data_IF_851968825829
#
_entry.id   IF_851968825829
#
_cell.length_a   1.000
_cell.length_b   1.000
_cell.length_c   1.000
_cell.angle_alpha   90.00
_cell.angle_beta   90.00
_cell.angle_gamma   90.00
#
_symmetry.space_group_name_H-M   'P 1'
#
loop_
_entity.id
_entity.type
_entity.pdbx_description
1 polymer ?
#
# COMPACT_ATOMS: atom_id res chain seq x y z
N UNK A 1 -0.87 -26.98 -6.18
CA UNK A 1 0.31 -26.25 -6.22
C UNK A 1 1.78 -27.09 -6.00
N UNK A 2 1.99 -27.31 -7.22
CA UNK A 2 3.45 -27.52 -7.60
C UNK A 2 4.42 -26.78 -7.03
N UNK A 3 4.83 -27.77 -6.03
CA UNK A 3 6.31 -27.26 -5.89
C UNK A 3 7.66 -27.02 -7.23
N UNK A 4 7.37 -25.97 -7.28
CA UNK A 4 8.18 -25.89 -8.56
C UNK A 4 10.06 -26.10 -7.51
N UNK A 5 10.57 -26.86 -8.70
CA UNK A 5 11.87 -26.55 -8.67
C UNK A 5 12.93 -25.50 -8.48
N UNK A 6 13.08 -25.82 -7.17
CA UNK A 6 14.21 -24.52 -6.73
C UNK A 6 15.65 -25.09 -7.56
N UNK A 7 15.66 -24.77 -8.78
CA UNK A 7 17.15 -24.30 -9.09
C UNK A 7 18.14 -24.23 -8.32
N UNK A 8 19.50 -25.13 -7.43
CA UNK A 8 20.52 -24.04 -6.48
C UNK A 8 21.36 -23.20 -6.93
N UNK A 9 20.69 -22.05 -7.01
CA UNK A 9 21.34 -21.11 -7.69
C UNK A 9 22.82 -21.21 -7.69
N UNK A 10 23.30 -21.04 -9.44
CA UNK A 10 24.24 -20.20 -9.38
C UNK A 10 25.12 -18.72 -9.11
N UNK A 11 25.50 -19.07 -7.75
CA UNK A 11 26.00 -17.52 -7.23
C UNK A 11 27.32 -17.68 -7.68
N UNK A 12 27.70 -17.92 -8.77
CA UNK A 12 28.89 -17.79 -9.52
C UNK A 12 28.72 -16.21 -10.39
N UNK A 13 29.38 -15.43 -9.99
CA UNK A 13 30.02 -14.58 -10.87
C UNK A 13 29.63 -12.73 -11.19
N UNK A 14 28.74 -12.73 -10.61
CA UNK A 14 28.58 -11.05 -10.84
C UNK A 14 29.10 -10.55 -9.90
N UNK A 15 29.74 -10.68 -9.17
CA UNK A 15 30.74 -9.53 -8.32
C UNK A 15 32.44 -9.81 -9.22
N UNK A 16 32.21 -11.16 -10.11
CA UNK A 16 33.59 -10.90 -10.85
C UNK A 16 33.46 -9.89 -12.00
N UNK A 17 32.37 -9.65 -12.44
CA UNK A 17 32.31 -8.79 -13.52
C UNK A 17 32.67 -6.81 -12.87
N UNK A 18 31.98 -6.85 -12.09
CA UNK A 18 32.39 -5.17 -11.22
C UNK A 18 33.99 -4.90 -10.94
N UNK A 19 34.29 -6.53 -10.29
CA UNK A 19 36.04 -6.25 -9.94
C UNK A 19 36.69 -6.36 -10.82
N UNK A 20 35.82 -7.19 -12.14
CA UNK A 20 37.22 -7.19 -13.12
C UNK A 20 37.05 -5.45 -14.26
N UNK A 21 35.79 -5.20 -14.18
CA UNK A 21 36.13 -3.52 -14.78
C UNK A 21 36.94 -2.95 -13.98
N UNK A 22 36.66 -2.99 -12.43
CA UNK A 22 38.24 -2.23 -11.72
C UNK A 22 39.21 -2.45 -12.02
N UNK A 23 39.72 -3.80 -12.47
CA UNK A 23 41.26 -3.86 -12.41
C UNK A 23 41.39 -4.00 -14.25
N UNK A 24 40.37 -3.55 -14.89
CA UNK A 24 40.81 -3.43 -16.44
C UNK A 24 40.66 -1.37 -16.01
N UNK A 25 40.07 -0.59 -15.52
CA UNK A 25 40.02 0.34 -15.27
C UNK A 25 41.68 0.71 -14.71
N UNK A 26 42.02 0.03 -13.53
CA UNK A 26 43.08 0.04 -13.05
C UNK A 26 44.18 0.03 -13.61
N UNK A 27 44.64 -1.04 -14.24
CA UNK A 27 45.23 -1.45 -15.51
C UNK A 27 46.53 -0.43 -15.99
N UNK A 28 46.15 0.80 -16.95
CA UNK A 28 46.36 1.79 -17.35
C UNK A 28 46.93 2.83 -16.39
N UNK A 29 46.79 2.83 -14.87
CA UNK A 29 46.77 3.61 -14.33
C UNK A 29 48.40 3.49 -13.36
N UNK A 30 49.13 2.48 -13.30
CA UNK A 30 50.34 1.41 -13.01
C UNK A 30 51.12 1.93 -14.05
N UNK A 31 50.62 2.08 -15.88
CA UNK A 31 51.63 2.11 -16.67
C UNK A 31 52.04 3.85 -16.69
N UNK A 32 51.12 4.84 -15.94
CA UNK A 32 51.81 6.33 -15.66
C UNK A 32 52.08 6.40 -14.62
N UNK A 33 52.63 5.12 -13.54
CA UNK A 33 53.03 5.67 -12.93
C UNK A 33 54.79 5.35 -12.88
N UNK A 34 54.87 4.38 -13.97
CA UNK A 34 56.21 3.81 -14.50
C UNK A 34 56.90 5.12 -14.80
N UNK A 35 56.15 6.31 -16.32
CA UNK A 35 56.41 6.84 -16.82
C UNK A 35 56.67 8.24 -15.99
N UNK A 36 56.66 8.48 -14.71
CA UNK A 36 56.89 9.94 -14.50
C UNK A 36 58.03 9.79 -13.38
N UNK A 37 58.96 8.59 -13.36
CA UNK A 37 59.82 8.72 -11.68
C UNK A 37 60.82 9.93 -12.77
N UNK A 38 61.19 10.29 -13.36
CA UNK A 38 62.40 11.04 -13.83
C UNK A 38 61.43 12.57 -13.38
N UNK A 39 60.25 13.07 -13.19
CA UNK A 39 60.14 14.47 -12.52
C UNK A 39 59.98 14.37 -11.03
N UNK A 40 60.07 12.72 -10.61
CA UNK A 40 60.60 12.80 -8.61
C UNK A 40 61.49 13.20 -8.28
N UNK A 41 62.59 13.12 -9.52
CA UNK A 41 63.95 13.58 -9.20
C UNK A 41 64.33 15.12 -8.79
N UNK A 42 62.93 16.21 -9.46
CA UNK A 42 63.69 17.19 -8.93
C UNK A 42 62.67 18.22 -7.89
N UNK A 43 61.94 17.20 -7.14
CA UNK A 43 61.41 17.70 -6.01
C UNK A 43 62.25 17.47 -4.46
N UNK A 44 61.31 18.14 -3.55
CA UNK A 44 62.20 18.41 -2.58
C UNK A 44 61.64 17.23 -1.24
N UNK A 45 62.90 16.68 -0.68
CA UNK A 45 62.83 15.45 0.02
C UNK A 45 61.28 15.12 0.92
N UNK A 46 61.20 16.21 1.62
CA UNK A 46 59.47 16.69 2.01
C UNK A 46 58.14 16.38 1.37
N UNK A 47 58.25 17.17 0.17
CA UNK A 47 57.48 16.17 -1.35
C UNK A 47 57.38 15.11 -1.84
N UNK A 48 58.69 14.42 -1.53
CA UNK A 48 58.57 13.26 -2.27
C UNK A 48 58.17 12.24 -0.97
N UNK A 49 58.40 12.26 0.12
CA UNK A 49 57.59 11.70 1.70
C UNK A 49 56.10 11.72 1.82
N UNK A 50 55.70 13.19 1.46
CA UNK A 50 54.31 13.30 1.15
C UNK A 50 53.64 12.55 0.18
N UNK A 51 54.18 12.52 -1.07
CA UNK A 51 53.35 12.23 -2.50
C UNK A 51 53.74 10.68 -1.77
N UNK A 52 54.82 9.89 -1.22
CA UNK A 52 54.32 8.40 -1.11
C UNK A 52 53.72 8.11 0.24
N UNK A 53 53.25 8.92 0.57
CA UNK A 53 52.16 8.99 2.13
C UNK A 53 51.07 8.79 1.05
N UNK A 54 50.40 10.02 0.04
CA UNK A 54 49.57 9.87 -0.24
C UNK A 54 49.50 8.99 -0.91
N UNK A 55 50.54 8.47 -1.92
CA UNK A 55 50.12 6.88 -2.91
C UNK A 55 49.91 5.90 -2.09
N UNK A 56 50.51 6.01 -0.82
CA UNK A 56 49.80 4.72 0.32
C UNK A 56 48.50 4.64 1.06
N UNK A 57 48.28 6.28 1.07
CA UNK A 57 47.35 6.55 1.54
C UNK A 57 45.34 5.92 0.69
N UNK A 58 46.29 6.10 -0.77
CA UNK A 58 44.90 6.25 -1.42
C UNK A 58 44.52 5.10 -1.84
N UNK A 59 44.62 3.86 -2.19
CA UNK A 59 44.26 2.69 -2.03
C UNK A 59 42.87 2.26 -0.68
N UNK A 60 43.78 2.74 0.75
CA UNK A 60 43.27 2.49 1.17
C UNK A 60 41.59 3.75 1.75
N UNK A 61 41.77 4.73 1.58
CA UNK A 61 40.90 5.44 1.14
C UNK A 61 39.62 5.17 0.20
N UNK A 62 40.46 4.64 -1.16
CA UNK A 62 39.15 4.12 -2.03
C UNK A 62 38.58 2.80 -1.73
N UNK A 63 39.14 1.69 -1.32
CA UNK A 63 38.59 0.48 -0.41
C UNK A 63 37.51 1.24 0.54
N UNK A 64 37.80 2.24 1.30
CA UNK A 64 36.69 2.18 2.67
C UNK A 64 35.97 2.79 1.69
N UNK A 65 35.92 3.69 0.95
CA UNK A 65 34.34 4.34 0.28
C UNK A 65 33.78 3.07 -0.61
N UNK A 66 34.46 2.49 -1.56
CA UNK A 66 33.81 1.51 -2.14
C UNK A 66 32.92 0.21 -0.95
N UNK A 67 33.17 0.29 0.65
CA UNK A 67 32.91 -0.56 1.03
C UNK A 67 31.62 0.51 1.66
N UNK A 68 31.67 1.50 1.91
CA UNK A 68 30.74 2.60 2.26
C UNK A 68 29.79 2.58 1.36
N UNK A 69 29.71 2.86 0.35
CA UNK A 69 28.36 2.50 -1.18
C UNK A 69 27.77 0.96 -1.27
N UNK A 70 28.97 -0.12 -0.96
CA UNK A 70 28.24 -1.33 -1.05
C UNK A 70 27.71 -1.51 0.50
N UNK A 71 27.60 -0.93 1.47
CA UNK A 71 26.60 -1.00 2.26
C UNK A 71 25.79 -0.55 2.68
N UNK A 72 25.59 0.76 1.80
CA UNK A 72 24.52 1.54 1.68
C UNK A 72 23.76 0.76 0.59
N UNK A 73 24.15 0.87 -0.24
CA UNK A 73 23.17 -0.37 -1.34
C UNK A 73 22.63 -1.59 -0.44
N UNK A 74 23.25 -2.16 0.30
CA UNK A 74 22.74 -3.38 0.77
C UNK A 74 21.90 -3.05 2.38
N UNK A 75 21.89 -2.37 2.86
CA UNK A 75 20.98 -1.44 3.48
C UNK A 75 19.61 -0.88 2.48
N UNK A 76 19.57 -0.01 1.59
CA UNK A 76 18.64 0.23 0.66
C UNK A 76 18.00 -0.96 0.44
N UNK A 77 18.72 -2.17 -0.45
CA UNK A 77 17.79 -3.21 -0.59
C UNK A 77 17.12 -3.82 0.34
N UNK A 78 17.76 -3.97 1.31
CA UNK A 78 17.11 -4.50 2.97
C UNK A 78 16.05 -4.13 2.96
N UNK A 79 16.04 -2.84 2.97
CA UNK A 79 15.05 -1.98 3.34
C UNK A 79 13.44 -2.01 2.51
N UNK A 80 14.48 -1.51 0.91
CA UNK A 80 13.33 -1.81 0.11
C UNK A 80 12.42 -3.03 -0.03
N UNK A 81 13.57 -4.19 0.50
CA UNK A 81 12.51 -5.77 0.36
C UNK A 81 11.30 -5.53 1.58
N UNK A 82 12.16 -5.45 2.91
CA UNK A 82 11.10 -5.06 3.76
C UNK A 82 9.95 -4.21 3.83
N UNK A 83 10.08 -3.01 3.35
CA UNK A 83 9.05 -2.17 3.01
C UNK A 83 7.63 -2.81 2.03
N UNK A 84 8.72 -3.52 1.20
CA UNK A 84 7.95 -4.27 0.05
C UNK A 84 7.05 -5.28 0.69
N UNK A 85 7.60 -6.17 1.75
CA UNK A 85 6.97 -7.30 2.46
C UNK A 85 6.06 -6.60 3.43
N UNK A 86 5.93 -5.34 3.99
CA UNK A 86 5.15 -4.90 4.79
C UNK A 86 3.71 -4.04 4.24
N UNK A 87 4.26 -4.18 2.75
CA UNK A 87 3.44 -3.35 1.85
C UNK A 87 2.10 -4.59 1.36
N UNK A 88 3.16 -5.23 0.79
CA UNK A 88 1.95 -6.79 0.88
C UNK A 88 0.64 -7.64 1.48
N UNK A 89 2.08 -7.44 2.86
CA UNK A 89 0.65 -8.15 4.45
C UNK A 89 -0.06 -7.11 4.40
N UNK A 90 0.18 -5.58 4.11
CA UNK A 90 -1.37 -4.77 4.65
C UNK A 90 -2.07 -4.81 2.98
N UNK A 91 -1.96 -5.10 2.28
CA UNK A 91 -2.76 -4.83 1.21
C UNK A 91 -3.40 -6.38 1.49
N UNK A 92 -2.29 -7.68 1.48
CA UNK A 92 -3.37 -8.92 1.51
C UNK A 92 -4.49 -9.16 3.00
N UNK A 93 -3.97 -7.93 3.95
CA UNK A 93 -4.90 -8.29 5.27
C UNK A 93 -6.42 -7.05 4.27
N UNK A 94 -5.99 -6.43 3.75
CA UNK A 94 -7.41 -5.45 3.51
C UNK A 94 -8.22 -6.34 2.70
N UNK A 95 -7.58 -7.00 1.73
CA UNK A 95 -8.27 -8.03 0.69
C UNK A 95 -8.97 -8.86 1.73
N UNK A 96 -8.17 -9.38 2.59
CA UNK A 96 -8.92 -10.50 3.11
C UNK A 96 -10.30 -10.21 4.10
N UNK A 97 -9.90 -8.93 4.78
CA UNK A 97 -11.08 -7.89 5.06
C UNK A 97 -12.50 -7.81 4.26
N UNK A 98 -12.01 -7.44 3.41
CA UNK A 98 -13.19 -7.75 2.22
C UNK A 98 -13.71 -8.24 1.92
N UNK A 99 -12.63 -9.26 1.31
CA UNK A 99 -13.52 -10.91 0.93
C UNK A 99 -14.22 -11.78 1.88
N UNK A 100 -13.60 -11.34 3.22
CA UNK A 100 -14.28 -11.95 4.55
C UNK A 100 -16.01 -11.35 3.97
N UNK A 101 -16.18 -9.81 4.46
CA UNK A 101 -17.29 -9.00 4.27
C UNK A 101 -18.04 -9.70 2.72
N UNK A 102 -17.38 -9.76 1.44
CA UNK A 102 -18.07 -10.50 0.29
C UNK A 102 -19.02 -11.89 0.88
N UNK A 103 -17.91 -12.93 1.31
CA UNK A 103 -18.25 -13.98 1.86
C UNK A 103 -19.70 -14.12 2.56
N UNK A 104 -19.43 -13.06 4.00
CA UNK A 104 -20.63 -13.24 4.96
C UNK A 104 -21.46 -12.45 4.22
N UNK A 105 -21.60 -11.23 3.31
CA UNK A 105 -22.63 -10.81 2.76
C UNK A 105 -23.25 -12.14 1.86
N UNK A 106 -22.46 -12.18 1.09
CA UNK A 106 -23.56 -13.68 0.14
C UNK A 106 -23.91 -14.72 0.86
N UNK A 107 -23.48 -15.88 1.82
CA UNK A 107 -24.29 -16.21 2.74
C UNK A 107 -25.42 -15.76 3.68
N UNK A 108 -25.13 -14.37 3.67
CA UNK A 108 -26.23 -13.66 4.57
C UNK A 108 -27.60 -13.62 3.42
N UNK A 109 -26.99 -13.52 2.10
CA UNK A 109 -28.24 -13.03 1.18
C UNK A 109 -28.97 -13.94 0.84
N UNK A 110 -28.49 -15.43 0.88
CA UNK A 110 -29.23 -16.78 0.59
C UNK A 110 -30.25 -17.24 1.83
N UNK A 111 -30.11 -16.19 3.10
CA UNK A 111 -30.54 -16.26 3.98
C UNK A 111 -32.33 -15.97 3.65
N UNK A 112 -33.19 -17.27 3.77
CA UNK A 112 -34.67 -17.23 3.77
C UNK A 112 -35.56 -16.18 4.38
N UNK A 113 -34.70 -15.60 5.71
CA UNK A 113 -35.18 -14.42 6.75
C UNK A 113 -34.54 -13.24 6.24
N UNK A 114 -34.27 -13.32 4.97
CA UNK A 114 -33.81 -11.97 4.44
C UNK A 114 -35.01 -11.46 2.79
N UNK A 115 -36.11 -11.38 3.46
CA UNK A 115 -36.81 -11.00 2.40
C UNK A 115 -37.74 -9.74 2.42
N UNK A 116 -37.97 -8.65 1.64
CA UNK A 116 -38.61 -7.45 2.26
C UNK A 116 -40.10 -7.46 2.49
N UNK A 117 -40.79 -8.77 2.54
CA UNK A 117 -41.79 -9.49 3.38
C UNK A 117 -41.95 -9.56 4.46
N UNK A 118 -41.10 -9.58 4.76
CA UNK A 118 -40.48 -9.92 6.86
C UNK A 118 -39.20 -8.45 7.02
N UNK A 119 -39.63 -7.51 7.35
CA UNK A 119 -38.45 -6.53 7.34
C UNK A 119 -37.83 -6.50 9.37
N UNK A 120 -39.13 -6.78 9.92
CA UNK A 120 -38.58 -7.60 11.50
C UNK A 120 -38.15 -8.66 11.42
N UNK A 121 -38.45 -9.91 10.90
CA UNK A 121 -37.05 -11.06 10.62
C UNK A 121 -35.66 -10.64 10.27
N UNK A 122 -36.07 -10.09 9.31
CA UNK A 122 -34.53 -9.59 8.36
C UNK A 122 -33.80 -8.78 9.53
N UNK A 123 -34.32 -7.61 9.89
CA UNK A 123 -33.81 -6.65 11.09
C UNK A 123 -32.96 -7.96 12.44
N UNK A 124 -33.41 -8.75 12.57
CA UNK A 124 -32.78 -9.37 13.55
C UNK A 124 -32.22 -10.32 13.24
N UNK A 125 -32.43 -11.03 12.16
CA UNK A 125 -30.99 -11.66 11.38
C UNK A 125 -29.41 -10.81 11.40
N UNK A 126 -30.23 -9.55 10.40
CA UNK A 126 -28.75 -8.06 10.68
C UNK A 126 -28.67 -8.33 11.89
N UNK A 127 -29.19 -7.69 12.89
CA UNK A 127 -28.71 -7.61 14.04
C UNK A 127 -28.12 -8.09 14.98
N UNK A 128 -28.30 -9.87 14.94
CA UNK A 128 -27.61 -11.16 15.52
C UNK A 128 -25.81 -10.83 14.87
N UNK A 129 -26.06 -10.76 12.98
CA UNK A 129 -24.71 -10.93 12.72
C UNK A 129 -23.93 -9.36 13.14
N UNK A 130 -24.32 -8.63 13.03
CA UNK A 130 -23.66 -6.94 13.17
C UNK A 130 -23.19 -6.84 14.82
N UNK A 131 -24.07 -7.60 15.71
CA UNK A 131 -23.08 -7.81 16.90
C UNK A 131 -21.99 -8.70 17.28
N UNK A 132 -22.05 -9.63 16.43
CA UNK A 132 -20.97 -10.58 15.70
C UNK A 132 -19.67 -9.64 15.51
N UNK A 133 -19.75 -8.67 14.68
CA UNK A 133 -18.34 -7.70 13.68
C UNK A 133 -17.98 -6.74 14.50
N UNK A 134 -17.33 -6.63 14.92
CA UNK A 134 -16.85 -4.76 15.40
C UNK A 134 -16.54 -3.90 14.66
N UNK A 135 -16.23 -4.27 13.10
CA UNK A 135 -15.85 -3.61 12.30
C UNK A 135 -16.66 -2.83 11.66
N UNK A 136 -17.96 -3.75 11.78
CA UNK A 136 -19.16 -2.94 11.16
C UNK A 136 -19.88 -2.02 11.93
N UNK A 137 -20.10 -1.16 10.60
CA UNK A 137 -20.91 0.42 11.13
C UNK A 137 -22.54 0.03 11.01
N UNK A 138 -23.02 -0.41 9.69
CA UNK A 138 -24.34 -0.89 9.63
C UNK A 138 -24.15 -2.47 8.82
N UNK A 139 -26.08 -3.03 9.10
CA UNK A 139 -25.87 -3.94 7.89
C UNK A 139 -27.25 -3.71 7.46
N UNK A 140 -27.66 -3.44 6.10
CA UNK A 140 -28.74 -3.17 5.65
C UNK A 140 -29.37 -4.25 4.26
N UNK A 141 -30.91 -4.09 4.02
CA UNK A 141 -31.28 -4.76 2.57
C UNK A 141 -32.42 -3.52 2.21
N UNK A 142 -32.05 -3.26 0.20
CA UNK A 142 -32.54 -2.69 0.03
C UNK A 142 -33.31 -3.16 -0.99
N UNK A 143 -34.74 -2.84 -1.56
CA UNK A 143 -35.53 -3.48 -2.32
C UNK A 143 -34.83 -3.11 -4.38
N UNK A 144 -35.63 -3.66 -4.93
CA UNK A 144 -35.33 -3.13 -6.43
C UNK A 144 -35.54 -1.83 -6.65
N UNK A 145 -36.02 -0.76 -5.85
CA UNK A 145 -36.38 0.53 -6.08
C UNK A 145 -35.13 1.06 -4.85
N UNK A 146 -34.60 0.35 -4.12
CA UNK A 146 -33.23 0.89 -3.74
C UNK A 146 -33.88 1.52 -2.30
N UNK A 147 -35.39 1.27 -1.83
CA UNK A 147 -35.98 1.24 -0.53
C UNK A 147 -35.37 0.24 0.76
N UNK A 148 -34.74 1.46 1.27
CA UNK A 148 -33.96 0.31 2.66
C UNK A 148 -35.26 -0.31 2.84
N UNK A 149 -35.80 -1.58 3.27
CA UNK A 149 -36.66 -2.35 4.00
C UNK A 149 -36.13 -2.78 5.53
N UNK A 150 -34.81 -3.05 5.80
CA UNK A 150 -34.52 -3.89 6.50
C UNK A 150 -32.71 -3.35 7.30
N UNK A 151 -32.60 -3.07 8.49
CA UNK A 151 -31.56 -2.73 8.58
C UNK A 151 -31.30 -3.30 10.05
N UNK A 152 -29.48 -3.29 10.67
CA UNK A 152 -29.28 -3.77 12.16
C UNK A 152 -29.36 -2.56 12.56
N UNK A 153 -29.77 -1.06 12.46
CA UNK A 153 -29.89 -0.22 13.19
C UNK A 153 -31.76 -0.16 13.04
N UNK A 154 -32.33 1.18 13.82
CA UNK A 154 -33.29 1.62 13.47
C UNK A 154 -33.77 2.27 12.55
N UNK A 155 -34.75 1.51 11.57
CA UNK A 155 -35.27 2.08 10.50
C UNK A 155 -35.81 3.59 10.39
N UNK A 156 -35.83 3.90 11.40
CA UNK A 156 -36.49 5.73 11.36
C UNK A 156 -35.38 6.74 10.99
N UNK A 157 -34.25 6.51 11.36
CA UNK A 157 -32.83 7.03 11.19
C UNK A 157 -32.25 6.79 9.56
N UNK A 158 -32.79 5.82 9.54
CA UNK A 158 -32.65 4.99 7.76
C UNK A 158 -33.58 5.42 6.45
N UNK A 159 -34.63 6.01 6.84
CA UNK A 159 -35.64 6.08 5.91
C UNK A 159 -35.48 7.43 4.88
N UNK A 160 -35.05 8.06 4.46
CA UNK A 160 -34.57 9.32 4.24
C UNK A 160 -33.69 9.10 3.06
N UNK A 161 -32.83 7.70 3.11
CA UNK A 161 -32.13 7.54 1.94
C UNK A 161 -32.52 6.58 0.49
N UNK A 162 -32.95 7.14 -0.81
CA UNK A 162 -33.29 6.63 -1.79
C UNK A 162 -31.62 5.92 -2.23
N UNK A 163 -31.54 4.30 -2.68
CA UNK A 163 -30.25 4.20 -2.58
C UNK A 163 -30.36 4.09 -4.30
N UNK A 164 -31.07 3.38 -4.92
CA UNK A 164 -31.48 3.37 -6.34
C UNK A 164 -30.81 4.51 -7.21
N UNK A 165 -30.88 5.92 -6.75
CA UNK A 165 -29.75 6.65 -7.13
C UNK A 165 -28.39 6.97 -7.04
N UNK A 166 -27.94 5.52 -6.43
CA UNK A 166 -26.55 5.67 -6.03
C UNK A 166 -25.92 4.63 -7.04
N UNK A 167 -24.56 5.62 -7.60
CA UNK A 167 -24.59 4.49 -8.58
C UNK A 167 -23.81 2.67 -8.56
N UNK A 168 -23.24 2.68 -7.07
CA UNK A 168 -22.95 0.94 -6.86
C UNK A 168 -24.20 0.29 -6.89
N UNK A 169 -25.48 0.76 -6.44
CA UNK A 169 -26.86 0.19 -6.89
C UNK A 169 -27.37 -0.35 -8.00
N UNK A 170 -27.17 0.74 -9.25
CA UNK A 170 -26.77 0.33 -10.56
C UNK A 170 -26.15 -1.15 -10.54
N UNK A 171 -24.92 -1.18 -10.25
CA UNK A 171 -23.98 -2.17 -10.21
C UNK A 171 -24.41 -3.42 -9.59
N UNK A 172 -24.94 -3.79 -8.43
CA UNK A 172 -25.48 -4.54 -8.03
C UNK A 172 -26.42 -4.99 -8.52
N UNK A 173 -27.49 -4.22 -8.34
CA UNK A 173 -28.74 -5.50 -8.85
C UNK A 173 -28.79 -4.90 -10.09
N UNK A 174 -28.37 -4.32 -11.68
CA UNK A 174 -28.31 -3.93 -13.04
C UNK A 174 -27.47 -5.17 -13.00
N UNK A 175 -26.57 -5.37 -12.91
CA UNK A 175 -25.63 -6.15 -13.56
C UNK A 175 -25.59 -7.74 -12.08
N UNK A 176 -26.18 -7.90 -11.20
CA UNK A 176 -26.18 -8.97 -10.30
C UNK A 176 -24.62 -9.64 -10.06
N UNK A 177 -23.69 -8.46 -9.44
CA UNK A 177 -22.12 -8.67 -9.07
C UNK A 177 -22.39 -7.79 -8.01
N UNK A 178 -21.32 -8.55 -7.28
CA UNK A 178 -20.93 -8.13 -5.70
C UNK A 178 -20.12 -6.66 -6.01
N UNK A 179 -20.17 -5.76 -5.33
CA UNK A 179 -19.26 -4.20 -5.49
C UNK A 179 -18.55 -4.02 -4.17
N UNK A 180 -17.74 -3.17 -3.91
CA UNK A 180 -17.17 -2.44 -2.98
C UNK A 180 -16.92 -1.35 -3.58
N UNK A 181 -17.44 -0.11 -3.13
CA UNK A 181 -17.97 0.98 -3.07
C UNK A 181 -16.16 1.95 -2.60
N UNK A 182 -16.19 3.15 -2.97
CA UNK A 182 -15.41 3.99 -2.84
C UNK A 182 -15.64 4.91 -1.18
N UNK A 183 -14.93 5.48 -0.51
CA UNK A 183 -15.58 5.45 0.81
C UNK A 183 -16.54 6.79 1.10
N UNK A 184 -17.12 6.44 1.34
CA UNK A 184 -18.70 7.48 1.65
C UNK A 184 -19.54 7.33 2.86
N UNK A 185 -20.07 8.39 3.22
CA UNK A 185 -20.57 8.75 4.70
C UNK A 185 -21.72 7.29 4.42
N UNK A 186 -21.81 6.64 5.23
CA UNK A 186 -22.50 5.37 5.98
C UNK A 186 -24.07 6.25 6.03
N UNK A 187 -25.40 5.87 5.03
CA UNK A 187 -26.52 6.18 4.84
C UNK A 187 -27.42 6.21 6.43
N UNK A 188 -26.89 5.60 7.42
CA UNK A 188 -27.48 5.23 8.94
C UNK A 188 -26.50 5.60 9.66
N UNK A 189 -25.35 5.86 10.20
CA UNK A 189 -24.58 6.55 11.28
C UNK A 189 -24.06 8.21 10.81
N UNK A 190 -23.92 8.01 9.31
CA UNK A 190 -23.04 8.87 9.16
C UNK A 190 -22.08 9.39 9.28
N UNK A 191 -21.23 7.95 9.36
CA UNK A 191 -20.09 7.89 9.41
C UNK A 191 -19.00 7.38 8.32
N UNK A 192 -17.64 8.17 8.10
CA UNK A 192 -17.29 7.33 6.87
C UNK A 192 -16.72 5.86 7.00
N UNK A 193 -17.20 5.33 5.76
CA UNK A 193 -16.98 4.30 6.10
C UNK A 193 -17.05 3.31 4.18
N UNK A 194 -16.76 2.15 4.15
CA UNK A 194 -16.83 1.64 3.24
C UNK A 194 -17.77 0.56 2.73
N UNK A 195 -18.78 1.05 1.74
CA UNK A 195 -19.95 -0.25 1.37
C UNK A 195 -19.24 -1.29 0.68
N UNK A 196 -20.06 -2.44 1.42
CA UNK A 196 -19.80 -3.84 0.17
C UNK A 196 -21.17 -4.42 0.34
N UNK A 197 -21.46 -4.40 -0.82
CA UNK A 197 -22.76 -4.88 -1.20
C UNK A 197 -22.69 -5.91 -2.34
N UNK A 198 -23.55 -6.66 -1.81
CA UNK A 198 -24.23 -8.22 -3.12
C UNK A 198 -25.80 -8.05 -3.48
N UNK A 199 -25.92 -9.03 -4.47
CA UNK A 199 -27.21 -9.03 -4.78
C UNK A 199 -28.15 -9.83 -3.97
N UNK A 200 -29.40 -9.48 -3.58
CA UNK A 200 -29.83 -10.50 -3.38
C UNK A 200 -31.35 -11.23 -4.44
N UNK A 201 -31.32 -12.43 -4.16
CA UNK A 201 -31.71 -13.42 -5.51
C UNK A 201 -33.20 -14.04 -4.78
N UNK A 202 -33.99 -14.52 -5.63
CA UNK A 202 -35.01 -15.27 -5.46
C UNK A 202 -34.98 -16.43 -5.27
N UNK A 203 -35.79 -17.72 -5.09
CA UNK A 203 -35.83 -18.76 -5.69
C UNK A 203 -35.66 -19.00 -7.26
N UNK A 204 -35.81 -17.89 -8.23
CA UNK A 204 -35.52 -17.86 -9.75
C UNK A 204 -34.08 -17.21 -9.99
N UNK A 205 -34.12 -16.97 -9.19
CA UNK A 205 -32.28 -16.62 -9.70
C UNK A 205 -32.13 -15.20 -9.82
N UNK A 206 -33.18 -14.17 -10.12
CA UNK A 206 -33.38 -12.84 -10.40
C UNK A 206 -33.41 -12.39 -9.08
N UNK A 207 -32.25 -11.00 -9.72
CA UNK A 207 -31.97 -10.21 -8.30
C UNK A 207 -33.09 -9.33 -8.03
N UNK A 208 -33.61 -9.77 -6.65
CA UNK A 208 -34.81 -9.22 -6.27
C UNK A 208 -34.39 -7.36 -5.36
N UNK A 209 -33.11 -7.00 -5.09
CA UNK A 209 -32.80 -5.80 -4.48
C UNK A 209 -31.19 -6.03 -4.20
N UNK A 210 -30.58 -5.86 -2.81
CA UNK A 210 -28.84 -6.05 -2.40
C UNK A 210 -29.16 -6.21 -0.85
N UNK A 211 -28.42 -6.27 -0.84
CA UNK A 211 -27.50 -6.47 0.80
C UNK A 211 -26.19 -5.84 0.79
N UNK A 212 -26.25 -4.91 2.02
CA UNK A 212 -25.27 -4.40 2.25
C UNK A 212 -24.72 -4.10 3.19
N UNK A 213 -23.07 -4.32 3.73
CA UNK A 213 -22.95 -4.03 5.07
C UNK A 213 -21.56 -2.62 5.09
N UNK A 214 -21.73 -1.77 5.87
CA UNK A 214 -20.55 -0.92 6.01
C UNK A 214 -19.80 -1.14 6.81
N UNK A 215 -18.12 -0.88 6.58
CA UNK A 215 -17.38 -1.06 7.29
C UNK A 215 -16.77 0.14 7.93
N UNK A 216 -16.90 0.57 8.75
CA UNK A 216 -15.64 1.75 9.40
C UNK A 216 -14.60 1.87 8.99
N UNK A 217 -14.08 2.76 8.26
CA UNK A 217 -13.17 3.80 7.85
C UNK A 217 -11.62 3.47 9.05
N UNK A 218 -12.52 3.84 10.39
CA UNK A 218 -11.52 4.24 11.64
C UNK A 218 -10.75 3.24 12.19
N UNK A 219 -12.00 1.63 12.13
CA UNK A 219 -11.78 0.74 12.19
C UNK A 219 -10.76 -0.03 11.34
N UNK A 220 -11.14 0.20 10.05
CA UNK A 220 -9.70 -0.06 9.06
C UNK A 220 -8.63 0.26 9.60
N UNK A 221 -8.39 1.42 10.03
CA UNK A 221 -7.34 1.95 10.24
C UNK A 221 -6.89 1.94 11.66
N UNK A 222 -7.42 1.17 12.60
CA UNK A 222 -6.98 0.91 13.67
C UNK A 222 -6.32 -0.69 13.73
N UNK A 223 -7.15 -1.61 12.86
CA UNK A 223 -6.54 -3.11 12.33
C UNK A 223 -4.95 -3.07 11.83
N UNK A 224 -5.05 -1.75 11.22
CA UNK A 224 -3.85 -1.12 10.15
C UNK A 224 -2.67 -0.85 10.90
N UNK A 225 -2.73 0.19 11.95
CA UNK A 225 -1.70 1.01 12.87
C UNK A 225 -1.48 0.08 13.77
N UNK A 226 -2.05 -0.85 14.34
CA UNK A 226 -1.60 -2.47 14.76
C UNK A 226 -0.14 -2.84 14.36
N UNK A 227 -0.80 -2.96 13.27
CA UNK A 227 0.16 -3.60 12.01
C UNK A 227 1.83 -2.86 11.92
N UNK A 228 1.56 -1.71 11.65
CA UNK A 228 2.51 -0.66 10.90
C UNK A 228 3.10 -0.16 11.86
N UNK A 229 2.50 0.38 13.34
CA UNK A 229 3.55 0.73 14.56
C UNK A 229 4.58 0.28 15.14
N UNK A 230 4.87 -1.45 14.27
CA UNK A 230 6.11 -1.86 14.61
C UNK A 230 6.75 -1.56 13.63
N UNK A 231 6.81 -0.92 12.28
CA UNK A 231 7.68 -0.70 11.61
C UNK A 231 7.91 0.75 11.15
N UNK A 232 7.70 1.36 11.82
CA UNK A 232 7.39 3.04 11.80
C UNK A 232 7.37 3.55 10.13
N UNK A 233 6.46 2.81 9.57
CA UNK A 233 5.27 3.19 8.72
C UNK A 233 4.17 4.03 8.68
N UNK A 234 4.28 4.61 7.63
CA UNK A 234 2.79 5.51 7.69
C UNK A 234 2.51 4.88 7.01
N UNK A 235 0.38 4.69 6.96
CA UNK A 235 -0.36 4.51 6.19
C UNK A 235 -0.90 5.36 5.55
N UNK A 236 -1.17 5.48 4.19
CA UNK A 236 -2.58 6.05 3.39
C UNK A 236 -3.15 5.75 2.62
N UNK A 237 -4.24 5.15 2.91
CA UNK A 237 -5.38 4.53 1.91
C UNK A 237 -6.18 5.16 1.30
N UNK A 238 -6.17 5.47 0.08
CA UNK A 238 -7.02 6.42 -1.22
C UNK A 238 -7.74 5.49 -2.34
N UNK A 239 -9.14 6.60 -2.36
CA UNK A 239 -9.90 6.24 -3.37
C UNK A 239 -10.37 6.99 -4.16
N UNK A 240 -10.05 6.87 -5.75
CA UNK A 240 -9.90 7.62 -6.59
C UNK A 240 -9.00 8.85 -6.74
N UNK A 241 -8.16 8.76 -6.26
CA UNK A 241 -6.80 9.65 -5.67
C UNK A 241 -7.04 10.63 -4.09
N UNK A 242 -8.44 10.19 -3.65
CA UNK A 242 -8.95 11.21 -2.26
C UNK A 242 -8.11 10.14 -1.22
N UNK A 243 -7.71 10.61 -0.40
CA UNK A 243 -7.23 9.96 1.12
C UNK A 243 -8.37 9.65 1.79
N UNK A 244 -8.47 8.31 2.55
CA UNK A 244 -9.82 7.83 2.74
C UNK A 244 -9.18 7.70 4.58
N UNK A 245 -7.70 6.99 4.80
CA UNK A 245 -7.54 6.94 5.92
C UNK A 245 -5.99 7.51 6.02
N UNK A 246 -5.30 7.90 6.80
CA UNK A 246 -4.25 8.68 6.91
C UNK A 246 -3.27 8.68 8.44
N UNK A 247 -2.20 7.75 8.42
CA UNK A 247 -1.65 7.52 9.96
C UNK A 247 -1.21 8.70 10.28
N UNK A 248 -1.27 9.70 11.25
CA UNK A 248 0.17 10.90 11.63
C UNK A 248 0.15 11.91 10.50
N UNK A 249 -0.89 11.91 9.61
CA UNK A 249 0.11 13.27 8.63
C UNK A 249 -1.41 14.45 9.12
N UNK A 250 -0.76 15.56 8.85
CA UNK A 250 -1.09 16.52 9.80
C UNK A 250 -2.74 16.94 8.84
N UNK A 251 -3.73 17.02 9.60
CA UNK A 251 -5.54 17.58 9.49
C UNK A 251 -4.62 18.59 8.83
N UNK A 252 -4.68 18.85 7.42
CA UNK A 252 -4.49 19.83 6.72
C UNK A 252 -4.89 19.96 5.35
N UNK A 253 -4.82 20.73 4.44
CA UNK A 253 -4.86 20.55 3.13
C UNK A 253 -3.44 20.34 1.96
N UNK A 254 -2.36 20.08 2.69
CA UNK A 254 -1.09 19.69 2.56
C UNK A 254 -0.55 18.41 1.76
N UNK A 255 -1.95 17.44 2.50
CA UNK A 255 -2.28 15.78 2.28
C UNK A 255 -2.60 15.41 0.97
N UNK A 256 -3.45 16.06 0.86
CA UNK A 256 -4.40 16.16 -0.03
C UNK A 256 -3.93 16.67 -1.22
N UNK A 257 -2.80 17.62 -1.45
CA UNK A 257 -1.85 18.10 -2.49
C UNK A 257 -1.01 17.12 -2.62
N UNK A 258 -0.16 16.65 -1.70
CA UNK A 258 0.69 15.36 -1.49
C UNK A 258 0.08 14.04 -2.64
N UNK A 259 -0.88 13.83 -1.86
CA UNK A 259 -1.69 12.13 -2.72
C UNK A 259 -1.87 12.76 -4.28
N UNK A 260 -2.63 14.12 -4.70
CA UNK A 260 -2.48 14.15 -5.95
C UNK A 260 -0.86 14.17 -6.81
N UNK A 261 -0.03 14.88 -6.27
CA UNK A 261 0.80 14.69 -6.88
C UNK A 261 1.62 13.39 -6.51
N UNK A 262 1.14 12.43 -5.74
CA UNK A 262 1.52 10.95 -6.07
C UNK A 262 0.38 10.23 -6.67
N UNK A 263 -0.23 10.28 -6.93
CA UNK A 263 -1.39 9.97 -8.01
C UNK A 263 -1.06 10.08 -9.35
N UNK A 264 -0.82 11.61 -9.61
CA UNK A 264 -0.47 12.01 -11.06
C UNK A 264 0.76 11.65 -11.32
N UNK A 265 2.10 10.73 -10.74
CA UNK A 265 3.04 9.82 -11.33
C UNK A 265 2.85 8.77 -11.82
N UNK A 266 3.20 8.10 -12.91
CA UNK A 266 3.01 6.87 -14.11
C UNK A 266 3.06 5.68 -12.94
N UNK A 267 3.34 5.55 -12.25
CA UNK A 267 3.21 4.02 -11.21
C UNK A 267 1.89 4.40 -10.59
N UNK A 268 1.25 5.33 -9.82
CA UNK A 268 0.16 5.77 -8.90
C UNK A 268 -0.97 5.64 -10.03
N UNK A 269 -1.09 5.53 -11.42
CA UNK A 269 -2.18 5.14 -12.32
C UNK A 269 -2.17 3.94 -13.09
N UNK A 270 -0.74 3.11 -12.76
CA UNK A 270 -0.97 2.04 -13.81
C UNK A 270 -1.71 0.85 -12.94
N UNK A 271 -1.97 0.94 -11.78
CA UNK A 271 -2.03 -0.22 -11.06
C UNK A 271 -1.30 -1.11 -10.56
N UNK A 272 -0.01 -1.09 -11.15
CA UNK A 272 1.39 -2.05 -10.29
C UNK A 272 1.65 -1.43 -9.09
N UNK A 273 2.17 -2.11 -8.06
CA UNK A 273 2.86 -2.14 -7.11
C UNK A 273 4.45 -1.47 -7.43
N UNK A 274 4.45 0.08 -6.97
CA UNK A 274 5.89 1.08 -7.08
C UNK A 274 6.25 1.49 -6.34
N UNK A 275 7.86 1.83 -6.33
CA UNK A 275 8.50 1.85 -5.23
C UNK A 275 9.16 3.40 -5.35
N UNK A 276 8.76 4.70 -4.97
CA UNK A 276 9.27 5.62 -5.23
C UNK A 276 10.12 6.26 -4.02
N UNK A 277 11.35 7.19 -4.23
CA UNK A 277 11.71 8.03 -3.32
C UNK A 277 11.16 9.60 -3.68
N UNK A 278 10.41 10.01 -2.88
CA UNK A 278 10.14 11.67 -2.68
C UNK A 278 10.58 12.31 -2.09
N UNK A 279 11.06 13.18 -2.78
CA UNK A 279 11.89 14.72 -2.52
C UNK A 279 11.06 15.93 -2.57
N UNK A 280 10.68 16.21 -0.70
CA UNK A 280 9.54 17.29 -1.26
C UNK A 280 10.17 18.44 -0.30
N UNK A 281 10.54 19.79 -0.95
CA UNK A 281 11.15 20.73 -0.01
C UNK A 281 10.20 21.08 1.04
N UNK A 282 8.75 21.24 0.95
CA UNK A 282 7.94 21.16 2.25
C UNK A 282 7.85 20.56 2.81
N UNK A 283 8.52 19.14 2.57
CA UNK A 283 7.53 17.83 3.61
C UNK A 283 9.11 17.72 4.12
N UNK A 284 9.74 18.00 4.30
CA UNK A 284 11.39 17.43 5.00
C UNK A 284 12.23 16.46 4.18
N UNK A 285 12.61 15.84 4.77
CA UNK A 285 13.40 14.77 4.66
C UNK A 285 13.36 13.88 3.24
N UNK A 286 13.69 13.38 2.49
CA UNK A 286 13.74 12.25 1.40
C UNK A 286 12.36 11.15 1.79
N UNK A 287 11.27 11.01 1.18
CA UNK A 287 10.89 10.09 1.95
C UNK A 287 10.36 8.67 1.05
N UNK A 288 10.70 7.51 1.31
CA UNK A 288 10.31 6.42 0.64
C UNK A 288 8.69 6.54 0.62
N UNK A 289 7.85 6.04 -0.63
CA UNK A 289 6.97 5.76 -0.58
C UNK A 289 7.11 4.29 -1.27
N UNK A 290 6.02 3.48 -1.10
CA UNK A 290 5.67 2.71 -1.74
C UNK A 290 3.76 2.00 -1.71
N UNK A 291 3.50 1.93 -3.42
CA UNK A 291 2.18 2.32 -3.51
C UNK A 291 1.73 1.23 -4.44
N UNK A 292 0.17 0.59 -4.18
CA UNK A 292 -0.76 -0.58 -5.01
C UNK A 292 -2.06 -0.26 -5.14
N UNK A 293 -2.25 -0.78 -5.40
CA UNK A 293 -4.25 -1.23 -5.67
C UNK A 293 -4.48 -2.37 -4.34
N UNK A 294 -4.85 -2.51 -4.59
CA UNK A 294 -6.02 -3.39 -3.27
C UNK A 294 -6.89 -4.32 -4.23
N UNK A 295 -6.94 -5.62 -4.56
CA UNK A 295 -7.29 -6.12 -5.93
C UNK A 295 -9.12 -6.23 -5.01
N UNK A 296 -9.92 -6.46 -6.19
CA UNK A 296 -11.09 -6.28 -5.78
C UNK A 296 -12.03 -4.73 -5.85
N UNK A 297 -10.96 -3.97 -4.89
CA UNK A 297 -11.29 -2.56 -4.30
C UNK A 297 -11.30 -1.33 -5.60
N UNK A 298 -11.73 0.09 -5.49
CA UNK A 298 -11.38 1.15 -5.77
C UNK A 298 -9.87 1.68 -5.00
N UNK A 299 -9.36 0.65 -4.10
CA UNK A 299 -8.83 1.40 -3.54
C UNK A 299 -7.45 1.37 -3.66
N UNK A 300 -6.20 1.78 -3.08
CA UNK A 300 -4.64 2.02 -2.95
C UNK A 300 -4.21 2.39 -1.92
N UNK A 301 -3.00 1.39 -1.69
CA UNK A 301 -2.79 1.35 0.06
C UNK A 301 -1.05 2.39 -0.48
N UNK A 302 -1.00 3.56 -0.03
CA UNK A 302 0.47 3.48 0.09
C UNK A 302 1.06 3.45 1.58
N UNK A 303 2.50 3.07 1.84
CA UNK A 303 2.94 3.23 2.53
C UNK A 303 4.39 4.34 2.63
N UNK A 304 4.13 4.95 4.04
CA UNK A 304 5.04 6.20 3.68
C UNK A 304 6.36 5.97 4.61
N UNK A 305 7.57 6.02 4.26
CA UNK A 305 8.75 6.03 5.38
C UNK A 305 9.27 7.43 5.90
N UNK A 306 9.28 8.05 6.53
CA UNK A 306 10.22 9.41 6.70
C UNK A 306 11.76 9.61 6.60
N UNK A 307 11.93 8.37 7.27
CA UNK A 307 13.29 7.96 7.23
C UNK A 307 14.05 6.88 7.03
N UNK A 308 14.10 7.05 5.38
CA UNK A 308 15.15 6.44 4.74
C UNK A 308 16.13 6.46 5.27
N UNK A 309 17.22 5.04 4.91
CA UNK A 309 18.23 5.07 5.39
C UNK A 309 19.27 6.19 4.97
N UNK A 310 19.53 7.16 5.82
CA UNK A 310 20.32 8.14 5.23
C UNK A 310 21.48 7.83 4.58
N UNK A 311 21.54 8.17 3.72
CA UNK A 311 23.34 7.92 2.81
C UNK A 311 24.31 8.47 3.97
N UNK A 312 25.33 7.77 4.37
CA UNK A 312 26.37 7.83 5.44
C UNK A 312 27.07 9.10 4.72
N UNK A 313 27.18 9.38 3.49
CA UNK A 313 27.66 10.47 2.56
C UNK A 313 27.05 10.98 1.83
N UNK A 314 27.01 12.38 2.01
CA UNK A 314 26.29 13.17 1.06
C UNK A 314 26.85 13.46 -0.47
#
# INVERSE_FOLDING_TARGET
>A
MDAGDIEPGRFETRVSETVRRWLRAALPMLWVIHLRASLFSRMSLRARVMALAAILLAPTLTLIFVLLESTNRDIERQFLRESNTTHAIAVGRLDQVVQQALANLSALSESPQIVPADPLGSARVMRTFYFGQTELLAVFAADERGEIFSSSHNLNAVQTVNLGTQPYFASVVGHAQPSVVAPMHDPVSNQPAVLVAVPMRNERGTTTGMLAMTISVFRLYDVMEQFLSQSGDRLVITAAGQPIVSSGWHSGGDEARWLTRLNAQPGGAAGAPYVQRFHDSLLGPEKLVIGGPVAGTPFQLFLIRENGPVPLVP
#
